data_IF_088974782597
#
_entry.id   IF_088974782597
#
_cell.length_a   1.000
_cell.length_b   1.000
_cell.length_c   1.000
_cell.angle_alpha   90.00
_cell.angle_beta   90.00
_cell.angle_gamma   90.00
#
_symmetry.space_group_name_H-M   'P 1'
#
loop_
_entity.id
_entity.type
_entity.pdbx_description
1 polymer ?
#
# COMPACT_ATOMS: atom_id res chain seq x y z
N UNK A 1 20.78 -0.15 5.69
CA UNK A 1 20.68 1.06 4.44
C UNK A 1 20.17 2.06 4.46
N UNK A 2 20.18 2.98 3.45
CA UNK A 2 19.89 4.73 3.40
C UNK A 2 18.45 4.28 2.88
N UNK A 3 17.54 5.54 3.32
CA UNK A 3 16.49 5.67 2.59
C UNK A 3 16.54 6.19 1.44
N UNK A 4 15.40 6.03 0.77
CA UNK A 4 15.41 7.22 -0.88
C UNK A 4 14.60 8.35 -0.01
N UNK A 5 15.33 9.60 -0.88
CA UNK A 5 14.82 10.99 -0.15
C UNK A 5 13.59 11.31 -0.41
N UNK A 6 13.06 11.86 -0.28
CA UNK A 6 11.61 12.74 -0.47
C UNK A 6 12.09 13.28 -2.06
N UNK A 7 11.09 13.12 -2.75
CA UNK A 7 10.79 14.14 -4.04
C UNK A 7 10.18 14.88 -3.88
N UNK A 8 9.41 15.36 -2.98
CA UNK A 8 8.99 16.90 -2.81
C UNK A 8 8.86 16.71 -1.09
N UNK A 9 8.63 17.94 -0.46
CA UNK A 9 8.39 18.14 0.86
C UNK A 9 7.03 17.64 1.12
N UNK A 10 6.55 17.60 2.35
CA UNK A 10 5.28 17.44 2.66
C UNK A 10 4.82 18.73 3.50
N UNK A 11 3.60 19.49 2.57
CA UNK A 11 3.13 20.67 3.21
C UNK A 11 2.00 20.70 4.66
N UNK A 12 2.29 21.85 5.29
CA UNK A 12 1.67 21.93 6.35
C UNK A 12 -0.01 21.99 5.68
N UNK A 13 -0.28 22.32 5.24
CA UNK A 13 -1.62 21.70 5.07
C UNK A 13 -2.05 20.36 4.43
N UNK A 14 -1.05 19.69 3.87
CA UNK A 14 -1.22 18.02 4.04
C UNK A 14 -1.47 17.42 5.34
N UNK A 15 -0.53 17.84 6.14
CA UNK A 15 -0.84 17.38 7.41
C UNK A 15 -1.71 17.92 8.08
N UNK A 16 -2.13 18.71 7.78
CA UNK A 16 -3.59 19.43 8.68
C UNK A 16 -4.90 18.06 8.15
N UNK A 17 -4.78 18.11 7.10
CA UNK A 17 -5.65 17.48 6.43
C UNK A 17 -5.62 16.18 6.95
N UNK A 18 -4.78 15.07 7.23
CA UNK A 18 -4.62 14.09 7.49
C UNK A 18 -4.93 14.21 8.92
N UNK A 19 -4.57 15.41 9.72
CA UNK A 19 -5.20 15.11 11.00
C UNK A 19 -6.63 15.44 11.35
N UNK A 20 -6.98 16.10 10.34
CA UNK A 20 -8.74 16.15 10.70
C UNK A 20 -9.18 15.41 10.05
N UNK A 21 -8.86 15.32 8.66
CA UNK A 21 -9.89 14.10 7.97
C UNK A 21 -9.79 12.40 7.95
N UNK A 22 -8.28 12.25 8.50
CA UNK A 22 -7.78 11.14 8.66
C UNK A 22 -7.54 10.42 7.36
N UNK A 23 -7.42 11.25 6.38
CA UNK A 23 -6.98 10.95 5.13
C UNK A 23 -5.85 11.74 4.39
N UNK A 24 -5.32 12.01 3.46
CA UNK A 24 -4.77 12.55 2.35
C UNK A 24 -4.28 12.20 1.59
N UNK A 25 -4.51 12.47 0.09
CA UNK A 25 -3.70 12.85 -1.16
C UNK A 25 -2.30 13.55 -1.51
N UNK A 26 -1.26 12.55 -1.46
CA UNK A 26 0.19 13.15 -1.50
C UNK A 26 0.54 12.74 -2.88
N UNK A 27 0.52 13.59 -3.86
CA UNK A 27 1.02 13.37 -4.96
C UNK A 27 2.32 13.84 -5.23
N UNK A 28 3.06 12.88 -5.72
CA UNK A 28 4.40 12.74 -6.50
C UNK A 28 5.59 12.93 -5.32
N UNK A 29 5.23 11.88 -4.65
CA UNK A 29 5.99 11.37 -3.06
C UNK A 29 6.73 10.36 -3.66
N UNK A 30 6.54 9.30 -4.69
CA UNK A 30 7.65 8.27 -5.30
C UNK A 30 7.88 8.72 -6.82
N UNK A 31 9.05 7.91 -6.87
CA UNK A 31 9.72 8.18 -7.97
C UNK A 31 9.26 7.11 -9.14
N UNK A 32 9.34 7.52 -10.28
CA UNK A 32 8.71 6.51 -11.09
C UNK A 32 9.01 4.75 -11.03
N UNK A 33 10.35 4.56 -10.92
CA UNK A 33 11.18 3.73 -10.59
C UNK A 33 10.26 3.20 -9.37
N UNK A 34 10.33 3.74 -8.34
CA UNK A 34 9.13 3.15 -7.52
C UNK A 34 7.73 2.43 -7.96
N UNK A 35 7.16 3.44 -8.74
CA UNK A 35 5.79 2.71 -9.23
C UNK A 35 6.14 1.79 -10.27
N UNK A 36 6.96 1.89 -11.20
CA UNK A 36 7.03 0.55 -11.96
C UNK A 36 7.37 -1.24 -11.24
N UNK A 37 8.29 -0.65 -10.30
CA UNK A 37 8.83 -1.94 -9.59
C UNK A 37 7.61 -2.41 -8.57
N UNK A 38 7.33 -1.44 -8.20
CA UNK A 38 5.50 -1.98 -7.21
C UNK A 38 4.29 -2.35 -8.44
N UNK A 39 4.33 -1.87 -10.15
CA UNK A 39 3.63 -2.77 -10.43
C UNK A 39 4.17 -3.95 -11.28
N UNK A 40 5.37 -4.23 -11.40
CA UNK A 40 5.70 -5.38 -11.37
C UNK A 40 5.52 -6.29 -10.08
N UNK A 41 5.94 -5.90 -9.41
CA UNK A 41 5.93 -6.43 -8.05
C UNK A 41 4.15 -7.46 -7.88
N UNK A 42 3.22 -6.30 -8.23
CA UNK A 42 1.76 -6.56 -8.22
C UNK A 42 1.14 -7.63 -8.90
N UNK A 43 1.91 -8.02 -10.22
CA UNK A 43 1.76 -8.84 -11.27
C UNK A 43 2.64 -10.16 -10.73
N UNK A 44 3.70 -10.19 -10.41
CA UNK A 44 4.39 -11.13 -9.34
C UNK A 44 3.39 -11.76 -8.25
N UNK A 45 3.01 -10.98 -7.41
CA UNK A 45 2.10 -11.52 -6.26
C UNK A 45 0.62 -12.50 -6.92
N UNK A 46 0.30 -11.54 -8.35
CA UNK A 46 -1.16 -12.13 -8.87
C UNK A 46 -0.71 -13.24 -9.84
N UNK A 47 0.48 -13.62 -10.16
CA UNK A 47 1.21 -14.87 -10.81
C UNK A 47 1.46 -16.14 -9.84
N UNK A 48 1.60 -15.73 -8.75
CA UNK A 48 2.29 -16.59 -7.83
C UNK A 48 1.68 -16.34 -6.42
N UNK A 49 0.86 -16.46 -5.88
CA UNK A 49 -0.23 -15.67 -4.66
C UNK A 49 1.26 -16.30 -3.53
N UNK A 50 0.79 -15.61 -2.16
CA UNK A 50 1.06 -16.28 -1.30
C UNK A 50 0.42 -17.46 -0.58
N UNK A 51 0.24 -18.10 0.76
CA UNK A 51 -0.73 -18.77 1.64
C UNK A 51 -1.88 -17.97 2.14
N UNK A 52 -1.89 -17.08 2.46
CA UNK A 52 -3.00 -15.72 2.48
C UNK A 52 -3.71 -15.46 1.44
N UNK A 53 -3.14 -16.06 0.56
CA UNK A 53 -4.50 -15.01 -1.00
C UNK A 53 -5.80 -14.94 -0.51
N UNK A 54 -6.44 -14.36 -1.34
CA UNK A 54 -7.81 -14.74 -1.71
C UNK A 54 -8.32 -14.01 -2.89
N UNK A 55 -9.35 -14.71 -3.89
CA UNK A 55 -9.84 -14.32 -4.58
C UNK A 55 -11.47 -14.16 -4.53
N UNK A 56 -11.75 -13.01 -4.13
CA UNK A 56 -12.98 -12.69 -3.27
C UNK A 56 -14.12 -12.46 -4.64
N UNK A 57 -13.77 -11.66 -5.37
CA UNK A 57 -14.56 -11.51 -6.72
C UNK A 57 -14.73 -12.95 -7.59
N UNK A 58 -13.69 -13.67 -7.56
CA UNK A 58 -13.87 -15.20 -8.39
C UNK A 58 -14.80 -16.25 -7.71
N UNK A 59 -15.32 -15.90 -5.75
CA UNK A 59 -16.30 -16.75 -5.52
C UNK A 59 -17.70 -16.79 -5.70
N UNK A 60 -17.67 -15.25 -6.10
CA UNK A 60 -18.93 -14.61 -7.04
C UNK A 60 -19.58 -14.80 -8.13
N UNK A 61 -18.35 -15.68 -8.87
CA UNK A 61 -18.83 -15.74 -10.36
C UNK A 61 -19.31 -13.67 -11.52
N UNK A 62 -17.89 -13.39 -10.72
CA UNK A 62 -17.58 -11.77 -11.29
C UNK A 62 -16.70 -11.71 -11.93
N UNK A 63 -16.78 -10.88 -13.28
CA UNK A 63 -15.63 -11.21 -14.53
C UNK A 63 -14.50 -10.49 -13.79
N UNK A 64 -14.56 -9.70 -13.47
CA UNK A 64 -12.75 -8.97 -12.58
C UNK A 64 -12.75 -9.53 -11.29
N UNK A 65 -11.31 -9.34 -11.01
CA UNK A 65 -10.84 -10.10 -10.13
C UNK A 65 -10.47 -9.18 -8.69
N UNK A 66 -10.86 -9.62 -7.74
CA UNK A 66 -10.74 -8.90 -6.48
C UNK A 66 -9.52 -10.00 -6.01
N UNK A 67 -7.86 -9.51 -5.90
CA UNK A 67 -7.05 -10.02 -5.38
C UNK A 67 -6.79 -9.57 -4.03
N UNK A 68 -6.60 -10.36 -2.69
CA UNK A 68 -6.08 -9.89 -1.74
C UNK A 68 -4.89 -10.89 -1.43
N UNK A 69 -3.60 -10.67 -0.78
CA UNK A 69 -2.96 -11.31 -0.17
C UNK A 69 -2.26 -10.14 0.93
N UNK A 70 -1.28 -10.93 2.21
CA UNK A 70 -0.58 -10.46 2.99
C UNK A 70 0.51 -10.83 3.67
N UNK A 71 1.27 -10.08 4.31
CA UNK A 71 2.94 -10.28 4.13
C UNK A 71 3.53 -10.65 3.48
N UNK A 72 3.57 -9.70 1.82
CA UNK A 72 4.20 -9.89 1.01
C UNK A 72 5.32 -9.42 0.98
N UNK A 73 5.85 -8.23 1.70
CA UNK A 73 6.83 -8.20 1.84
C UNK A 73 8.01 -9.20 2.71
N UNK A 74 7.65 -10.30 3.28
CA UNK A 74 8.26 -11.02 3.54
C UNK A 74 8.91 -12.41 2.58
N UNK A 75 7.89 -12.56 1.44
CA UNK A 75 7.97 -13.15 0.41
C UNK A 75 9.03 -12.39 -0.73
N UNK A 76 8.42 -11.30 -0.95
CA UNK A 76 8.79 -10.65 -2.61
C UNK A 76 9.68 -9.63 -1.90
N UNK A 77 10.94 -9.00 -2.61
CA UNK A 77 12.07 -8.54 -2.47
C UNK A 77 11.65 -7.34 -2.69
N UNK A 78 11.52 -7.05 -4.29
CA UNK A 78 10.72 -5.23 -3.96
C UNK A 78 9.69 -4.64 -3.12
N UNK A 79 8.66 -5.20 -2.93
CA UNK A 79 7.99 -4.99 -1.20
C UNK A 79 8.89 -4.77 -0.63
N UNK A 80 9.71 -6.22 -0.35
CA UNK A 80 10.42 -5.36 1.15
C UNK A 80 11.18 -4.48 1.11
N UNK A 81 11.68 -4.47 -0.01
CA UNK A 81 12.50 -2.97 -0.39
C UNK A 81 11.70 -1.73 -0.56
N UNK A 82 10.27 -1.47 -0.85
CA UNK A 82 9.66 -0.64 -0.36
C UNK A 82 9.00 -0.07 0.83
N UNK A 83 8.83 -1.56 1.73
CA UNK A 83 8.93 -0.91 3.03
C UNK A 83 9.68 -0.23 3.79
N UNK A 84 11.56 -0.79 3.29
CA UNK A 84 12.26 -0.20 4.29
C UNK A 84 13.08 0.40 3.82
N UNK A 85 13.27 0.77 1.98
CA UNK A 85 13.77 1.54 1.63
C UNK A 85 13.12 2.60 0.88
N UNK A 86 11.54 2.68 0.51
CA UNK A 86 11.48 3.95 -0.04
C UNK A 86 11.00 5.34 0.77
N UNK A 87 10.25 6.24 0.39
CA UNK A 87 9.98 7.22 1.21
C UNK A 87 8.96 7.16 2.13
N UNK A 88 7.97 5.74 1.99
CA UNK A 88 6.48 5.55 2.95
C UNK A 88 6.78 5.68 4.53
N UNK A 89 7.83 5.20 4.54
CA UNK A 89 7.70 4.86 6.32
C UNK A 89 8.04 6.37 6.55
N UNK A 90 8.93 7.49 6.10
CA UNK A 90 9.02 9.01 6.50
C UNK A 90 8.09 9.16 6.20
N UNK A 91 7.11 9.47 4.70
CA UNK A 91 6.19 9.95 5.05
C UNK A 91 5.18 10.05 5.84
N UNK A 92 4.86 8.31 6.34
CA UNK A 92 3.72 8.43 8.01
C UNK A 92 4.50 8.72 8.61
N UNK A 93 5.68 8.91 9.51
CA UNK A 93 6.39 9.43 10.46
C UNK A 93 5.91 10.96 10.35
N UNK A 94 6.10 11.50 9.26
CA UNK A 94 5.53 13.34 8.96
C UNK A 94 4.24 13.40 9.23
N UNK A 95 3.18 12.46 8.82
CA UNK A 95 1.90 12.66 8.79
C UNK A 95 0.86 12.78 10.08
N UNK A 96 1.60 11.56 11.01
CA UNK A 96 1.50 11.46 12.09
C UNK A 96 2.12 11.93 13.37
N UNK A 97 3.24 13.05 13.04
CA UNK A 97 4.04 13.98 13.73
C UNK A 97 4.98 12.93 14.49
N UNK A 98 5.19 11.61 14.39
CA UNK A 98 5.33 10.21 14.76
C UNK A 98 6.97 10.40 15.00
N UNK A 99 7.73 10.00 15.59
CA UNK A 99 9.58 9.98 15.99
C UNK A 99 9.76 8.65 15.51
N UNK A 100 9.10 7.29 15.32
CA UNK A 100 8.61 6.13 14.93
C UNK A 100 7.77 5.82 14.62
N UNK A 101 7.65 4.95 13.61
CA UNK A 101 7.11 3.97 12.74
C UNK A 101 7.34 2.83 12.50
N UNK A 102 6.40 1.72 13.05
CA UNK A 102 6.39 0.16 12.85
C UNK A 102 5.66 -0.31 12.04
N UNK A 103 5.87 -1.05 11.00
CA UNK A 103 5.16 -2.02 10.32
C UNK A 103 4.80 -2.79 10.81
N UNK A 104 3.22 -3.34 10.57
CA UNK A 104 2.31 -3.89 11.02
C UNK A 104 1.86 -5.24 10.41
N UNK A 105 1.76 -4.53 9.27
CA UNK A 105 1.81 -5.74 8.53
C UNK A 105 1.35 -4.65 6.31
N UNK A 106 1.68 -5.68 5.32
CA UNK A 106 1.39 -5.48 4.50
C UNK A 106 0.64 -6.01 3.89
N UNK A 107 -0.37 -5.31 2.74
CA UNK A 107 -1.24 -5.88 2.19
C UNK A 107 -1.51 -5.74 0.97
N UNK A 108 -1.40 -6.43 -0.53
CA UNK A 108 -2.18 -6.05 -1.64
C UNK A 108 -3.63 -6.42 -1.75
N UNK A 109 -4.54 -5.49 -2.69
CA UNK A 109 -5.94 -5.44 -2.64
C UNK A 109 -5.91 -4.42 -3.59
N UNK A 110 -6.30 -6.09 -4.71
CA UNK A 110 -6.01 -5.44 -6.41
C UNK A 110 -7.56 -5.98 -6.88
N UNK A 111 -8.19 -4.59 -7.32
CA UNK A 111 -9.61 -4.48 -7.72
C UNK A 111 -9.40 -4.84 -9.34
N UNK A 112 -9.77 -5.38 -10.11
CA UNK A 112 -9.82 -5.02 -11.36
C UNK A 112 -11.22 -4.63 -12.10
N UNK A 113 -11.52 -3.90 -13.06
CA UNK A 113 -12.35 -3.93 -13.75
C UNK A 113 -13.44 -5.08 -13.81
N UNK A 114 -14.98 -4.83 -13.87
CA UNK A 114 -16.08 -6.02 -13.84
C UNK A 114 -16.44 -6.17 -12.48
N UNK A 115 -14.94 -6.51 -11.53
CA UNK A 115 -15.85 -6.62 -10.25
C UNK A 115 -17.12 -6.00 -9.39
N UNK A 116 -18.27 -6.61 -8.82
CA UNK A 116 -19.17 -5.51 -8.53
C UNK A 116 -18.98 -5.74 -6.80
N UNK A 117 -17.74 -7.09 -6.41
CA UNK A 117 -17.26 -6.60 -4.86
C UNK A 117 -17.11 -5.58 -4.20
N UNK A 118 -17.74 -4.85 -3.54
CA UNK A 118 -17.34 -3.48 -2.76
C UNK A 118 -16.72 -4.29 -1.63
N UNK A 119 -15.61 -3.26 -1.01
CA UNK A 119 -14.69 -3.43 0.48
C UNK A 119 -16.17 -2.86 1.54
N UNK A 120 -16.41 -3.74 2.30
CA UNK A 120 -17.16 -2.96 3.25
C UNK A 120 -16.37 -1.90 3.93
N UNK A 121 -17.49 -0.85 4.52
CA UNK A 121 -16.79 -0.19 5.16
C UNK A 121 -16.32 -0.49 6.85
N UNK A 122 -15.25 0.41 6.89
CA UNK A 122 -14.50 -0.21 8.49
C UNK A 122 -13.52 0.90 8.62
N UNK A 123 -12.69 0.53 9.62
CA UNK A 123 -11.74 1.09 10.29
C UNK A 123 -10.83 0.19 10.83
N UNK A 124 -9.42 0.75 10.42
CA UNK A 124 -8.39 -0.06 11.19
C UNK A 124 -7.79 0.12 12.56
N UNK A 125 -8.62 0.40 13.31
CA UNK A 125 -8.44 0.23 14.67
C UNK A 125 -8.63 -0.83 15.71
N UNK A 126 -9.01 -1.53 14.99
CA UNK A 126 -9.40 -2.99 15.90
C UNK A 126 -8.45 -3.65 15.47
N UNK A 127 -7.37 -3.87 15.28
CA UNK A 127 -6.01 -4.07 14.93
C UNK A 127 -4.79 -3.99 15.80
#
# INVERSE_FOLDING_TARGET
MARSPFIRDIYDDEIKSFDQDGVVCLRGMFSNQWIEDMRDAAEECLNSPGDLHAELASERGEEGRFFHDTFIWVRNETCRRFVFESPAADTAACLMQSQKVNIFFDQWLIKEPGTMTKTPWHHDMTY
#
